data_IF_341018663697
#
_entry.id   IF_341018663697
#
_cell.length_a   1.000
_cell.length_b   1.000
_cell.length_c   1.000
_cell.angle_alpha   90.00
_cell.angle_beta   90.00
_cell.angle_gamma   90.00
#
_symmetry.space_group_name_H-M   'P 1'
#
loop_
_entity.id
_entity.type
_entity.pdbx_description
1 polymer ?
#
# COMPACT_ATOMS: atom_id res chain seq x y z
N UNK A 1 -56.55 42.94 -2.23
CA UNK A 1 -55.43 43.39 -3.26
C UNK A 1 -55.30 42.77 -3.13
N UNK A 2 -54.02 41.87 -4.01
CA UNK A 2 -53.96 41.11 -5.46
C UNK A 2 -52.35 40.81 -4.92
N UNK A 3 -52.06 39.41 -4.71
CA UNK A 3 -51.36 38.65 -5.69
C UNK A 3 -49.65 39.45 -5.77
N UNK A 4 -48.86 38.59 -4.94
CA UNK A 4 -47.25 38.53 -5.53
C UNK A 4 -46.97 36.81 -5.13
N UNK A 5 -47.44 36.07 -6.70
CA UNK A 5 -47.07 34.97 -6.43
C UNK A 5 -45.33 35.02 -7.17
N UNK A 6 -44.89 34.53 -6.17
CA UNK A 6 -43.54 34.23 -6.45
C UNK A 6 -43.27 33.47 -7.19
N UNK A 7 -42.92 33.87 -8.54
CA UNK A 7 -42.45 32.36 -9.08
C UNK A 7 -41.10 31.99 -8.86
N UNK A 8 -40.89 31.44 -7.99
CA UNK A 8 -39.54 30.90 -8.02
C UNK A 8 -39.11 29.84 -9.00
N UNK A 9 -38.29 30.45 -9.93
CA UNK A 9 -38.07 29.39 -11.67
C UNK A 9 -37.53 27.94 -11.00
N UNK A 10 -38.24 26.73 -11.74
CA UNK A 10 -37.76 25.92 -11.82
C UNK A 10 -36.11 25.56 -12.11
N UNK A 11 -35.71 26.68 -12.39
CA UNK A 11 -34.31 26.28 -12.75
C UNK A 11 -33.32 26.49 -11.29
N UNK A 12 -33.44 27.03 -10.07
CA UNK A 12 -33.44 26.73 -9.20
C UNK A 12 -33.39 25.19 -8.17
N UNK A 13 -33.91 24.24 -8.95
CA UNK A 13 -34.09 23.39 -8.41
C UNK A 13 -33.43 22.37 -9.04
N UNK A 14 -32.87 22.55 -10.71
CA UNK A 14 -32.14 21.79 -11.47
C UNK A 14 -30.46 22.32 -11.22
N UNK A 15 -30.71 23.55 -10.65
CA UNK A 15 -29.32 23.84 -10.19
C UNK A 15 -28.76 23.49 -8.97
N UNK A 16 -29.51 23.07 -8.02
CA UNK A 16 -29.38 21.94 -6.93
C UNK A 16 -28.59 20.57 -7.49
N UNK A 17 -29.88 20.10 -8.32
CA UNK A 17 -29.20 18.27 -8.72
C UNK A 17 -28.06 18.52 -9.57
N UNK A 18 -27.49 19.60 -9.88
CA UNK A 18 -26.45 19.43 -10.52
C UNK A 18 -25.53 19.24 -9.89
N UNK A 19 -25.47 20.39 -9.20
CA UNK A 19 -24.33 20.52 -7.55
C UNK A 19 -24.40 19.34 -7.15
N UNK A 20 -24.79 18.37 -6.82
CA UNK A 20 -25.17 17.22 -6.00
C UNK A 20 -24.49 15.85 -6.78
N UNK A 21 -24.59 16.27 -8.30
CA UNK A 21 -23.73 14.88 -8.89
C UNK A 21 -22.44 14.58 -8.49
N UNK A 22 -21.14 15.81 -8.12
CA UNK A 22 -20.21 15.70 -7.83
C UNK A 22 -19.99 14.57 -6.78
N UNK A 23 -20.95 15.07 -5.70
CA UNK A 23 -20.32 14.52 -4.59
C UNK A 23 -21.23 12.78 -4.23
N UNK A 24 -22.04 12.59 -5.21
CA UNK A 24 -22.67 11.48 -5.30
C UNK A 24 -21.25 10.45 -5.94
N UNK A 25 -20.66 11.08 -7.04
CA UNK A 25 -19.63 10.22 -7.49
C UNK A 25 -18.39 10.04 -6.86
N UNK A 26 -18.05 11.02 -5.92
CA UNK A 26 -17.00 10.91 -4.72
C UNK A 26 -17.58 9.92 -3.85
N UNK A 27 -19.31 9.74 -3.49
CA UNK A 27 -19.35 9.05 -2.33
C UNK A 27 -19.15 7.57 -3.56
N UNK A 28 -19.80 7.31 -4.18
CA UNK A 28 -19.72 5.69 -5.08
C UNK A 28 -18.11 5.29 -5.05
N UNK A 29 -17.23 6.18 -5.30
CA UNK A 29 -15.77 5.66 -5.49
C UNK A 29 -15.15 5.55 -4.04
N UNK A 30 -15.86 6.42 -3.05
CA UNK A 30 -15.34 5.91 -1.66
C UNK A 30 -16.03 4.64 -1.03
N UNK A 31 -17.53 4.55 -1.34
CA UNK A 31 -17.89 2.76 -1.54
C UNK A 31 -17.25 2.08 -2.18
N UNK A 32 -17.00 1.92 -3.28
CA UNK A 32 -15.49 1.25 -3.89
C UNK A 32 -14.43 0.93 -3.33
N UNK A 33 -14.16 1.99 -3.04
CA UNK A 33 -12.57 2.00 -2.11
C UNK A 33 -12.83 1.15 -1.00
N UNK A 34 -14.31 1.54 -0.35
CA UNK A 34 -14.36 0.66 0.98
C UNK A 34 -14.67 -0.89 0.87
N UNK A 35 -15.45 -1.08 -0.27
CA UNK A 35 -15.45 -2.46 -0.76
C UNK A 35 -14.58 -3.40 -0.62
N UNK A 36 -13.39 -3.03 -1.40
CA UNK A 36 -11.97 -3.70 -1.03
C UNK A 36 -11.42 -4.02 0.30
N UNK A 37 -11.88 -3.24 1.22
CA UNK A 37 -11.13 -3.62 2.54
C UNK A 37 -12.01 -5.17 3.02
N UNK A 38 -10.18 -6.27 3.08
CA UNK A 38 -11.04 -7.16 3.42
C UNK A 38 -11.44 -7.24 5.21
N UNK A 39 -12.36 -7.87 5.44
CA UNK A 39 -12.84 -7.46 6.97
C UNK A 39 -11.61 -7.93 7.70
N UNK A 40 -11.91 -7.69 8.88
CA UNK A 40 -10.14 -7.80 10.10
C UNK A 40 -10.22 -9.51 10.18
N UNK A 41 -11.80 -10.20 10.04
CA UNK A 41 -11.27 -11.50 9.95
C UNK A 41 -10.49 -12.09 9.09
N UNK A 42 -10.46 -11.78 8.18
CA UNK A 42 -10.11 -11.97 6.45
C UNK A 42 -8.63 -11.92 6.72
N UNK A 43 -8.76 -10.35 6.96
CA UNK A 43 -7.11 -10.25 7.47
C UNK A 43 -6.12 -11.61 8.54
N UNK A 44 -6.85 -11.06 9.59
CA UNK A 44 -6.10 -11.74 10.42
C UNK A 44 -5.68 -13.21 9.97
N UNK A 45 -6.82 -14.65 9.44
CA UNK A 45 -6.94 -15.25 9.06
C UNK A 45 -5.86 -15.71 7.53
N UNK A 46 -5.33 -14.50 7.09
CA UNK A 46 -5.00 -14.20 5.71
C UNK A 46 -3.50 -14.10 6.52
N UNK A 47 -2.84 -13.33 7.50
CA UNK A 47 -1.53 -13.15 8.12
C UNK A 47 -1.15 -14.17 9.16
N UNK A 48 -2.37 -15.35 9.59
CA UNK A 48 -2.16 -16.65 10.40
C UNK A 48 -1.50 -17.63 9.10
N UNK A 49 -1.93 -17.71 7.90
CA UNK A 49 -1.66 -18.20 6.59
C UNK A 49 -0.36 -17.97 6.45
N UNK A 50 -0.19 -16.73 6.20
CA UNK A 50 1.45 -15.99 5.37
C UNK A 50 2.29 -16.97 7.09
N UNK A 51 2.09 -16.02 8.43
CA UNK A 51 3.06 -17.14 9.49
C UNK A 51 3.23 -18.31 9.27
N UNK A 52 2.71 -18.95 8.81
CA UNK A 52 3.21 -20.57 8.46
C UNK A 52 3.55 -21.07 7.24
N UNK A 53 3.96 -20.16 6.10
CA UNK A 53 4.14 -20.44 5.01
C UNK A 53 5.96 -20.47 4.92
N UNK A 54 6.41 -21.65 4.19
CA UNK A 54 7.80 -21.45 3.66
C UNK A 54 8.23 -20.63 2.93
N UNK A 55 9.62 -19.63 2.98
CA UNK A 55 9.81 -18.74 2.15
C UNK A 55 9.33 -19.34 0.73
N UNK A 56 9.63 -20.18 0.79
CA UNK A 56 9.26 -21.12 -0.91
C UNK A 56 8.05 -20.66 -1.40
N UNK A 57 7.28 -20.92 -0.42
CA UNK A 57 5.56 -20.61 -0.74
C UNK A 57 5.44 -19.25 -0.90
N UNK A 58 5.92 -18.44 0.00
CA UNK A 58 5.35 -16.90 0.11
C UNK A 58 6.38 -16.43 -1.31
N UNK A 59 7.09 -16.46 -1.43
CA UNK A 59 7.83 -15.60 -2.36
C UNK A 59 7.08 -15.56 -3.78
N UNK A 60 6.63 -16.85 -4.34
CA UNK A 60 5.58 -16.41 -5.55
C UNK A 60 4.44 -16.19 -5.27
N UNK A 61 3.71 -16.24 -4.11
CA UNK A 61 2.10 -15.12 -3.67
C UNK A 61 3.03 -13.86 -3.58
N UNK A 62 3.98 -12.89 -2.98
CA UNK A 62 3.84 -11.92 -3.54
C UNK A 62 4.60 -11.50 -4.82
N UNK A 63 5.53 -12.50 -5.51
CA UNK A 63 5.60 -11.86 -7.05
C UNK A 63 4.02 -12.07 -7.75
N UNK A 64 3.54 -12.82 -7.66
CA UNK A 64 2.21 -12.83 -8.10
C UNK A 64 1.45 -11.50 -7.43
N UNK A 65 0.84 -11.08 -6.51
CA UNK A 65 0.64 -9.94 -6.29
C UNK A 65 1.08 -8.62 -6.35
N UNK A 66 1.99 -8.76 -6.64
CA UNK A 66 2.68 -7.25 -7.56
C UNK A 66 3.07 -7.25 -8.74
N UNK A 67 2.50 -8.51 -9.59
CA UNK A 67 2.80 -8.10 -10.88
C UNK A 67 0.66 -7.58 -10.75
N UNK A 68 -0.34 -7.90 -9.97
CA UNK A 68 -1.74 -8.02 -10.66
C UNK A 68 -1.47 -6.56 -10.00
N UNK A 69 -0.68 -5.64 -9.24
CA UNK A 69 -0.60 -4.50 -9.28
C UNK A 69 0.33 -4.18 -10.40
N UNK A 70 0.61 -4.18 -11.37
CA UNK A 70 1.26 -4.07 -12.66
C UNK A 70 2.49 -3.62 -12.98
N UNK A 71 3.73 -4.14 -11.33
CA UNK A 71 4.80 -4.41 -11.25
C UNK A 71 5.52 -5.23 -12.42
N UNK A 72 6.57 -4.98 -13.44
CA UNK A 72 7.14 -5.88 -13.72
C UNK A 72 8.26 -6.49 -12.63
N UNK A 73 8.51 -7.91 -11.95
CA UNK A 73 8.73 -8.50 -10.77
C UNK A 73 10.41 -9.14 -11.47
N UNK A 74 11.37 -8.91 -10.65
CA UNK A 74 12.38 -9.77 -11.14
C UNK A 74 12.74 -10.21 -9.23
N UNK A 75 13.31 -11.34 -9.08
CA UNK A 75 14.08 -11.84 -7.88
C UNK A 75 15.34 -11.74 -8.25
N UNK A 76 15.96 -10.93 -6.71
CA UNK A 76 17.48 -10.68 -6.88
C UNK A 76 17.92 -11.93 -5.65
N UNK A 77 19.17 -12.04 -5.87
CA UNK A 77 20.19 -12.81 -4.94
C UNK A 77 20.84 -12.26 -4.17
N UNK A 78 20.70 -11.31 -3.74
CA UNK A 78 21.04 -10.23 -2.29
C UNK A 78 20.76 -10.80 -1.14
N UNK A 79 21.59 -10.41 -0.16
CA UNK A 79 21.32 -10.20 0.96
C UNK A 79 20.39 -9.35 1.39
N UNK A 80 20.54 -8.24 0.67
CA UNK A 80 19.70 -6.82 1.29
C UNK A 80 18.36 -6.40 1.18
N UNK A 81 17.95 -7.32 -0.48
CA UNK A 81 17.04 -7.21 -1.06
C UNK A 81 16.38 -8.36 -2.07
N UNK A 82 15.26 -8.86 -1.95
CA UNK A 82 14.76 -10.07 -2.33
C UNK A 82 14.28 -10.08 -3.90
N UNK A 83 13.38 -8.76 -3.94
CA UNK A 83 12.80 -8.69 -5.44
C UNK A 83 13.19 -7.10 -5.93
N UNK A 84 13.40 -6.98 -7.12
CA UNK A 84 12.87 -6.01 -7.85
C UNK A 84 11.63 -5.85 -8.12
N UNK A 85 11.02 -4.15 -7.88
CA UNK A 85 9.68 -4.22 -8.91
C UNK A 85 10.06 -2.99 -9.67
N UNK A 86 9.50 -3.10 -11.09
CA UNK A 86 9.75 -2.16 -12.10
C UNK A 86 8.38 -1.51 -12.29
N UNK A 87 8.22 -0.24 -12.47
CA UNK A 87 6.77 -0.11 -13.22
C UNK A 87 6.95 1.88 -13.11
N UNK A 88 6.42 1.94 -14.83
CA UNK A 88 6.96 3.18 -15.28
C UNK A 88 8.09 3.64 -15.14
N UNK A 89 9.67 2.92 -15.32
CA UNK A 89 10.87 3.11 -15.57
C UNK A 89 11.33 3.63 -14.02
N UNK A 90 10.02 3.30 -13.28
CA UNK A 90 10.54 3.42 -11.75
C UNK A 90 11.15 2.04 -10.60
N UNK A 91 12.35 2.15 -10.64
CA UNK A 91 12.81 0.99 -9.71
C UNK A 91 12.64 0.35 -7.81
N UNK A 92 12.02 -0.33 -8.03
CA UNK A 92 11.62 -0.29 -6.58
C UNK A 92 12.55 -1.38 -6.26
N UNK A 93 13.41 -1.70 -4.50
CA UNK A 93 14.00 -2.73 -3.94
C UNK A 93 13.01 -2.93 -3.00
N UNK A 94 12.87 -4.48 -2.90
CA UNK A 94 11.84 -4.88 -1.94
C UNK A 94 12.94 -6.12 -0.73
N UNK A 95 12.82 -6.00 0.61
CA UNK A 95 13.54 -6.97 1.54
C UNK A 95 11.96 -7.77 1.86
N UNK A 96 11.69 -8.79 1.90
CA UNK A 96 10.90 -9.38 2.60
C UNK A 96 11.91 -10.95 2.79
N UNK A 97 12.36 -11.44 2.89
CA UNK A 97 12.90 -12.22 3.44
C UNK A 97 13.21 -12.74 4.96
N UNK A 98 12.95 -11.43 5.37
CA UNK A 98 12.69 -11.87 7.31
C UNK A 98 11.78 -11.37 7.47
N UNK A 99 10.41 -11.28 6.81
CA UNK A 99 9.16 -11.08 7.25
C UNK A 99 8.93 -12.32 8.61
N UNK A 100 9.43 -13.40 8.98
CA UNK A 100 8.60 -13.87 10.12
C UNK A 100 9.42 -13.89 11.48
N UNK A 101 10.30 -12.63 11.30
CA UNK A 101 11.59 -12.50 12.07
C UNK A 101 10.75 -11.90 13.16
N UNK A 102 11.49 -12.05 14.55
CA UNK A 102 10.67 -11.78 15.74
C UNK A 102 10.51 -9.67 15.86
N UNK A 103 11.18 -9.55 15.86
CA UNK A 103 11.35 -7.77 15.47
C UNK A 103 12.08 -7.36 14.07
N UNK A 104 11.71 -6.95 13.73
CA UNK A 104 12.40 -6.31 12.90
C UNK A 104 13.28 -4.83 13.14
N UNK A 105 14.37 -5.12 12.77
CA UNK A 105 15.87 -4.09 13.10
C UNK A 105 16.15 -3.41 12.47
N UNK A 106 17.20 -2.33 12.76
CA UNK A 106 17.27 -0.82 11.80
C UNK A 106 18.31 -1.93 11.07
N UNK A 107 19.14 -2.85 11.43
CA UNK A 107 20.40 -3.51 10.28
C UNK A 107 19.41 -3.31 9.32
N UNK A 108 18.78 -4.04 8.84
CA UNK A 108 17.95 -4.63 7.65
C UNK A 108 17.71 -3.60 6.55
N UNK A 109 17.03 -2.55 6.96
CA UNK A 109 16.69 -1.35 6.56
C UNK A 109 18.19 -0.73 6.06
N UNK A 110 19.23 -0.90 7.25
CA UNK A 110 20.31 0.01 6.52
C UNK A 110 20.77 -0.13 5.30
N UNK A 111 21.23 -1.94 5.41
CA UNK A 111 21.38 -2.92 4.34
C UNK A 111 20.86 -2.18 2.83
N UNK A 112 19.48 -2.34 2.87
CA UNK A 112 18.41 -2.01 1.89
C UNK A 112 18.44 -1.09 1.11
N UNK A 113 19.15 0.41 2.37
CA UNK A 113 18.80 1.71 1.41
C UNK A 113 20.33 1.81 1.14
N UNK A 114 21.39 0.84 1.75
CA UNK A 114 22.41 0.99 1.16
C UNK A 114 22.22 0.44 -0.63
N UNK A 115 21.75 -0.76 -0.83
CA UNK A 115 21.90 -1.29 -2.13
C UNK A 115 20.58 -0.52 -2.66
N UNK A 116 19.66 0.31 -2.46
CA UNK A 116 18.87 1.27 -3.08
C UNK A 116 19.81 2.20 -3.79
N UNK A 117 20.55 3.00 -3.06
CA UNK A 117 21.62 4.20 -2.88
C UNK A 117 22.67 3.36 -4.23
N UNK A 118 22.74 1.94 -4.18
CA UNK A 118 24.45 1.79 -5.22
C UNK A 118 23.63 1.44 -6.47
N UNK A 119 22.42 0.62 -6.41
CA UNK A 119 21.70 0.76 -7.14
C UNK A 119 21.09 1.91 -8.16
N UNK A 120 21.24 3.27 -8.26
CA UNK A 120 20.31 4.08 -7.88
C UNK A 120 18.83 3.88 -8.52
N UNK A 121 18.33 2.89 -7.40
CA UNK A 121 16.96 2.63 -7.11
C UNK A 121 16.05 3.70 -6.46
N UNK A 122 14.87 3.87 -7.29
CA UNK A 122 13.91 5.44 -7.25
C UNK A 122 13.36 4.86 -5.24
N UNK A 123 12.94 4.33 -5.20
CA UNK A 123 12.34 3.45 -4.09
C UNK A 123 12.61 2.54 -3.50
N UNK A 124 12.51 2.04 -1.56
CA UNK A 124 12.79 0.91 -1.16
C UNK A 124 12.06 0.85 -0.52
N UNK A 125 11.02 -0.34 -0.39
CA UNK A 125 10.49 -1.40 0.65
C UNK A 125 10.65 -1.95 1.50
N UNK A 126 10.22 -2.49 2.78
CA UNK A 126 10.58 -3.38 3.65
C UNK A 126 9.33 -4.41 4.20
N UNK A 127 9.39 -5.47 4.10
CA UNK A 127 8.08 -6.25 4.11
C UNK A 127 8.05 -6.94 5.75
N UNK A 128 7.56 -6.62 6.66
CA UNK A 128 7.28 -7.73 7.69
C UNK A 128 6.01 -8.22 8.59
N UNK A 129 6.20 -9.64 9.12
CA UNK A 129 4.73 -9.08 9.62
C UNK A 129 5.23 -9.07 11.53
N UNK A 130 6.26 -8.52 11.54
CA UNK A 130 6.43 -8.06 12.98
C UNK A 130 6.63 -6.60 13.26
N UNK A 131 6.16 -6.21 14.08
CA UNK A 131 6.51 -5.08 14.67
C UNK A 131 7.49 -4.50 14.23
N UNK A 132 8.05 -2.83 13.67
CA UNK A 132 9.18 -2.60 13.69
C UNK A 132 9.70 -2.20 14.90
N UNK A 133 10.85 -2.28 15.45
CA UNK A 133 12.14 -1.04 16.49
C UNK A 133 11.50 0.24 16.26
N UNK A 134 11.42 1.16 17.37
CA UNK A 134 11.31 2.61 17.14
C UNK A 134 12.34 3.06 16.37
N UNK A 135 13.97 2.54 16.41
CA UNK A 135 14.75 3.03 15.74
C UNK A 135 14.77 2.65 14.12
N UNK A 136 14.42 1.70 13.98
CA UNK A 136 14.08 0.94 12.54
C UNK A 136 12.58 1.60 11.94
N UNK A 137 11.68 2.09 12.82
CA UNK A 137 10.67 3.28 11.82
C UNK A 137 11.39 4.90 11.96
N UNK A 138 12.29 5.27 13.37
CA UNK A 138 12.73 6.43 12.88
C UNK A 138 13.72 6.66 11.47
N UNK A 139 14.35 5.62 11.42
CA UNK A 139 15.47 4.96 10.37
C UNK A 139 14.75 5.35 8.76
N UNK A 140 13.74 4.72 9.06
CA UNK A 140 12.47 4.63 7.56
C UNK A 140 12.29 5.74 7.43
N UNK A 141 11.21 6.41 8.32
CA UNK A 141 10.97 8.03 7.73
C UNK A 141 12.15 8.86 7.48
N UNK A 142 13.20 8.61 8.21
CA UNK A 142 14.49 9.91 7.84
C UNK A 142 14.72 9.13 6.73
N UNK A 143 14.73 8.33 5.98
CA UNK A 143 15.42 7.91 4.56
C UNK A 143 15.06 7.43 3.48
N UNK A 144 13.24 7.60 3.75
CA UNK A 144 12.45 7.38 3.22
C UNK A 144 12.39 5.51 2.70
N UNK A 145 12.65 4.74 3.34
CA UNK A 145 12.39 3.72 3.22
C UNK A 145 10.79 3.19 3.79
N UNK A 146 9.68 2.47 2.96
CA UNK A 146 8.51 2.01 3.01
C UNK A 146 8.31 1.10 4.19
N UNK A 147 7.95 1.05 5.22
CA UNK A 147 7.35 -0.06 6.36
C UNK A 147 6.39 -0.95 5.53
N UNK A 148 6.09 -2.10 5.13
CA UNK A 148 4.51 -2.84 5.10
C UNK A 148 4.54 -3.94 6.27
N UNK A 149 4.22 -3.40 7.64
CA UNK A 149 3.79 -4.06 8.56
C UNK A 149 2.62 -4.46 8.90
N UNK A 150 2.35 -5.31 10.17
CA UNK A 150 1.43 -5.70 10.23
C UNK A 150 0.92 -4.41 11.56
N UNK A 151 -0.35 -3.96 10.98
CA UNK A 151 -0.11 -2.44 11.92
C UNK A 151 -1.52 -3.25 13.67
N UNK A 152 -1.45 -2.96 14.70
CA UNK A 152 -2.06 -3.11 15.76
C UNK A 152 -3.48 -2.72 15.24
#
# INVERSE_FOLDING_TARGET
MLLARVFLPEAFRAVGMLSALPFAVLAIIAAWRQRDKPSAERLALALTNLARMSWKQFLPIMEQAFVQQGFSVTQLNSSAADLQLEKSGMVTLVSCKRWKAATLGVEVLRDLKQLQVSQDAAYAACISLSLPTGVAVKFAKTNGVQLICQDE
#
